data_IF_496571255100
#
_entry.id   IF_496571255100
#
_cell.length_a   1.000
_cell.length_b   1.000
_cell.length_c   1.000
_cell.angle_alpha   90.00
_cell.angle_beta   90.00
_cell.angle_gamma   90.00
#
_symmetry.space_group_name_H-M   'P 1'
#
loop_
_entity.id
_entity.type
_entity.pdbx_description
1 polymer ?
#
# COMPACT_ATOMS: atom_id res chain seq x y z
N UNK A 1 -11.27 -45.58 22.45
CA UNK A 1 -12.33 -44.21 22.62
C UNK A 1 -12.65 -43.84 21.22
N UNK A 2 -14.30 -44.38 21.16
CA UNK A 2 -14.97 -43.59 20.47
C UNK A 2 -15.18 -41.75 20.61
N UNK A 3 -15.05 -41.27 19.30
CA UNK A 3 -14.65 -39.88 19.11
C UNK A 3 -16.08 -39.36 19.39
N UNK A 4 -16.89 -38.59 20.14
CA UNK A 4 -18.31 -38.12 19.98
C UNK A 4 -17.94 -37.37 18.83
N UNK A 5 -19.17 -37.02 18.34
CA UNK A 5 -19.21 -36.08 17.26
C UNK A 5 -19.25 -34.33 17.48
N UNK A 6 -19.48 -34.16 18.52
CA UNK A 6 -18.85 -32.86 18.94
C UNK A 6 -17.46 -32.56 19.06
N UNK A 7 -16.93 -33.92 19.29
CA UNK A 7 -15.50 -33.88 19.48
C UNK A 7 -14.57 -33.65 17.87
N UNK A 8 -15.05 -34.47 16.98
CA UNK A 8 -14.96 -34.69 15.63
C UNK A 8 -15.35 -33.17 15.17
N UNK A 9 -16.30 -32.31 15.31
CA UNK A 9 -16.40 -30.88 14.51
C UNK A 9 -15.33 -29.95 15.45
N UNK A 10 -14.84 -30.07 16.80
CA UNK A 10 -14.22 -29.19 17.46
C UNK A 10 -12.52 -29.37 16.50
N UNK A 11 -12.33 -30.98 16.16
CA UNK A 11 -10.81 -31.14 15.80
C UNK A 11 -11.11 -29.94 14.51
N UNK A 12 -12.04 -30.52 13.29
CA UNK A 12 -12.01 -30.28 11.71
C UNK A 12 -11.97 -28.95 12.12
N UNK A 13 -13.23 -27.75 12.99
CA UNK A 13 -13.02 -26.49 12.68
C UNK A 13 -11.48 -26.16 13.45
N UNK A 14 -10.96 -26.49 14.47
CA UNK A 14 -9.62 -25.98 14.85
C UNK A 14 -8.30 -26.46 13.81
N UNK A 15 -8.42 -27.88 13.21
CA UNK A 15 -7.72 -27.41 11.86
C UNK A 15 -7.95 -26.59 10.34
N UNK A 16 -8.99 -26.60 10.30
CA UNK A 16 -9.38 -25.33 8.95
C UNK A 16 -8.96 -23.84 9.39
N UNK A 17 -9.04 -23.53 10.85
CA UNK A 17 -8.51 -22.36 11.46
C UNK A 17 -7.24 -22.03 11.53
N UNK A 18 -6.58 -23.59 11.75
CA UNK A 18 -4.82 -23.43 11.73
C UNK A 18 -4.64 -23.10 10.83
N UNK A 19 -4.93 -23.80 9.26
CA UNK A 19 -4.68 -24.30 7.91
C UNK A 19 -5.25 -22.53 7.57
N UNK A 20 -6.21 -21.75 7.47
CA UNK A 20 -6.20 -20.81 6.76
C UNK A 20 -5.78 -19.61 7.87
N UNK A 21 -5.58 -19.73 8.76
CA UNK A 21 -5.13 -18.53 9.85
C UNK A 21 -3.45 -18.52 9.13
N UNK A 22 -2.17 -19.58 9.52
CA UNK A 22 -1.19 -19.78 8.48
C UNK A 22 -1.11 -19.41 7.32
N UNK A 23 -2.07 -20.01 6.37
CA UNK A 23 -1.68 -19.27 4.77
C UNK A 23 -2.40 -18.06 5.32
N UNK A 24 -2.85 -17.15 5.96
CA UNK A 24 -2.82 -15.73 6.05
C UNK A 24 -1.42 -14.86 6.16
N UNK A 25 -0.93 -15.67 7.25
CA UNK A 25 0.37 -14.94 7.72
C UNK A 25 1.56 -15.18 6.73
N UNK A 26 1.17 -16.11 6.04
CA UNK A 26 2.10 -16.69 5.00
C UNK A 26 2.13 -15.77 4.03
N UNK A 27 1.01 -15.30 3.59
CA UNK A 27 0.99 -14.48 2.45
C UNK A 27 0.08 -13.41 2.68
N UNK A 28 0.44 -13.05 3.96
CA UNK A 28 0.70 -11.42 4.05
C UNK A 28 2.05 -10.62 3.27
N UNK A 29 1.29 -9.42 2.89
CA UNK A 29 2.88 -8.57 1.68
C UNK A 29 3.54 -8.12 2.67
N UNK A 30 5.06 -8.10 2.19
CA UNK A 30 6.32 -7.78 2.74
C UNK A 30 6.25 -6.44 2.54
N UNK A 31 6.92 -5.75 3.57
CA UNK A 31 7.34 -4.35 3.18
C UNK A 31 7.38 -3.75 1.82
N UNK A 32 8.50 -4.84 0.65
CA UNK A 32 8.71 -4.39 -0.19
C UNK A 32 8.67 -4.14 -1.26
N UNK A 33 6.83 -5.40 -1.00
CA UNK A 33 5.93 -5.34 -1.89
C UNK A 33 4.89 -3.70 -1.94
N UNK A 34 5.13 -3.57 -0.77
CA UNK A 34 3.72 -2.25 -0.60
C UNK A 34 4.77 -0.95 -1.12
N UNK A 35 6.31 -1.04 -0.73
CA UNK A 35 7.14 0.20 -1.28
C UNK A 35 7.11 0.14 -3.33
N UNK A 36 6.79 -0.93 -3.67
CA UNK A 36 6.33 -0.93 -5.27
C UNK A 36 4.59 -0.26 -5.53
N UNK A 37 4.08 -1.25 -4.70
CA UNK A 37 2.57 -0.67 -5.00
C UNK A 37 2.34 1.02 -4.66
N UNK A 38 2.97 1.31 -3.66
CA UNK A 38 2.79 2.86 -2.79
C UNK A 38 3.23 3.95 -3.92
N UNK A 39 4.50 3.14 -4.41
CA UNK A 39 5.62 4.89 -5.45
C UNK A 39 4.64 4.23 -6.76
N UNK A 40 3.93 3.49 -7.37
CA UNK A 40 2.96 3.14 -8.45
C UNK A 40 1.69 4.06 -8.22
N UNK A 41 1.06 4.05 -7.13
CA UNK A 41 -0.30 4.74 -6.84
C UNK A 41 0.00 6.20 -6.85
N UNK A 42 1.10 6.23 -6.23
CA UNK A 42 1.70 7.51 -5.66
C UNK A 42 2.43 8.71 -7.19
N UNK A 43 2.83 8.08 -8.11
CA UNK A 43 3.12 7.94 -9.24
C UNK A 43 1.51 8.84 -10.13
N UNK A 44 0.80 7.71 -9.97
CA UNK A 44 -0.70 7.65 -10.84
C UNK A 44 -1.27 8.92 -10.20
N UNK A 45 -1.18 9.60 -8.88
CA UNK A 45 -1.95 10.57 -8.29
C UNK A 45 -0.81 11.73 -8.54
N UNK A 46 0.13 11.63 -8.89
CA UNK A 46 1.01 12.78 -9.07
C UNK A 46 0.82 12.88 -10.95
N UNK A 47 0.28 12.49 -11.47
CA UNK A 47 0.11 12.83 -12.78
C UNK A 47 -1.23 13.33 -13.27
N UNK A 48 -2.18 12.45 -12.30
CA UNK A 48 -3.43 13.01 -12.43
C UNK A 48 -3.38 13.80 -11.57
N UNK A 49 -3.43 14.79 -10.60
CA UNK A 49 -3.45 15.91 -9.80
C UNK A 49 -2.93 17.32 -9.76
N UNK A 50 -1.28 16.41 -10.19
CA UNK A 50 -0.58 17.77 -10.10
C UNK A 50 0.31 18.12 -11.74
N UNK A 51 0.31 16.64 -12.69
CA UNK A 51 1.08 17.37 -13.84
C UNK A 51 -0.26 17.43 -14.42
N UNK A 52 -1.51 17.03 -14.52
CA UNK A 52 -2.21 17.65 -15.43
C UNK A 52 -2.77 18.83 -14.59
N UNK A 53 -2.63 19.34 -13.44
CA UNK A 53 -2.89 21.09 -13.28
C UNK A 53 -2.10 22.06 -13.67
N UNK A 54 -0.61 21.34 -14.61
CA UNK A 54 0.15 22.09 -15.11
C UNK A 54 -0.58 23.21 -16.20
N UNK A 55 0.02 24.51 -16.32
CA UNK A 55 -0.36 25.68 -16.66
C UNK A 55 -0.28 25.31 -18.72
N UNK A 56 -1.49 24.88 -19.11
CA UNK A 56 -2.05 24.91 -20.13
C UNK A 56 -1.71 26.01 -21.36
N UNK A 57 -0.87 27.54 -21.01
CA UNK A 57 -0.36 28.24 -21.50
C UNK A 57 0.95 28.15 -22.47
N UNK A 58 1.91 26.90 -21.60
CA UNK A 58 2.59 26.05 -22.22
C UNK A 58 2.98 24.72 -23.53
N UNK A 59 1.25 24.69 -23.22
CA UNK A 59 0.47 23.30 -24.01
C UNK A 59 1.10 22.08 -23.25
N UNK A 60 1.05 21.19 -23.50
CA UNK A 60 0.90 19.58 -23.12
C UNK A 60 2.40 19.48 -22.87
N UNK A 61 3.57 20.35 -23.37
CA UNK A 61 4.93 20.16 -23.40
C UNK A 61 5.16 19.66 -21.47
N UNK A 62 4.59 20.43 -20.72
CA UNK A 62 4.88 20.55 -19.57
C UNK A 62 4.54 19.41 -18.58
N UNK A 63 3.06 19.25 -18.87
CA UNK A 63 2.58 17.73 -18.62
C UNK A 63 3.42 16.59 -19.27
N UNK A 64 3.91 16.37 -20.29
CA UNK A 64 4.48 15.23 -20.88
C UNK A 64 5.73 15.36 -19.93
N UNK A 65 6.68 16.35 -19.68
CA UNK A 65 8.19 16.61 -18.75
C UNK A 65 7.74 15.95 -17.57
N UNK A 66 6.57 16.54 -16.64
CA UNK A 66 5.93 16.16 -15.68
C UNK A 66 6.22 14.71 -15.78
N UNK A 67 5.05 14.15 -16.44
CA UNK A 67 4.86 12.82 -16.56
C UNK A 67 6.07 11.80 -16.73
N UNK A 68 7.19 12.16 -17.49
CA UNK A 68 8.60 11.43 -17.59
C UNK A 68 9.26 11.55 -16.41
N UNK A 69 9.07 12.96 -15.73
CA UNK A 69 10.13 12.98 -14.19
C UNK A 69 9.74 11.79 -13.79
N UNK A 70 8.13 11.69 -13.30
CA UNK A 70 7.66 10.97 -12.15
C UNK A 70 8.12 9.76 -12.37
N UNK A 71 7.79 9.09 -13.52
CA UNK A 71 8.36 7.58 -14.32
C UNK A 71 9.92 7.65 -14.05
N UNK A 72 11.14 8.57 -14.36
CA UNK A 72 12.23 8.89 -13.99
C UNK A 72 12.00 8.17 -12.06
N UNK A 73 11.44 9.19 -11.54
CA UNK A 73 11.42 9.02 -9.96
C UNK A 73 10.76 8.33 -8.92
N UNK A 74 10.59 6.72 -9.84
CA UNK A 74 9.68 5.95 -9.35
C UNK A 74 11.06 5.28 -8.25
N UNK A 75 12.16 4.86 -8.59
CA UNK A 75 12.96 4.25 -6.99
C UNK A 75 13.30 4.93 -6.30
N UNK A 76 13.62 6.56 -6.47
CA UNK A 76 13.67 7.59 -5.34
C UNK A 76 12.30 7.47 -4.05
N UNK A 77 11.39 7.48 -5.62
CA UNK A 77 9.83 7.34 -4.43
C UNK A 77 9.73 6.16 -3.80
N UNK A 78 10.25 4.96 -3.76
CA UNK A 78 10.22 4.01 -3.41
C UNK A 78 11.20 4.07 -2.34
N UNK A 79 12.21 4.61 -2.14
CA UNK A 79 13.27 4.25 -0.98
C UNK A 79 12.32 5.76 0.26
N UNK A 80 11.88 6.78 -0.45
CA UNK A 80 11.36 7.60 0.49
C UNK A 80 9.96 6.84 1.40
N UNK A 81 9.24 6.44 0.17
CA UNK A 81 7.90 6.07 1.17
C UNK A 81 8.45 4.77 2.28
N UNK A 82 9.40 3.82 1.68
CA UNK A 82 10.36 3.18 2.88
C UNK A 82 10.36 3.91 4.39
N UNK A 83 11.00 4.93 4.22
CA UNK A 83 11.67 5.69 5.33
C UNK A 83 10.01 6.58 5.94
N UNK A 84 9.01 6.61 5.08
CA UNK A 84 7.99 7.13 5.60
C UNK A 84 6.97 6.09 5.77
N UNK A 85 6.86 5.05 5.88
CA UNK A 85 5.64 4.25 6.35
C UNK A 85 6.37 3.62 7.54
N UNK A 86 5.00 3.62 8.46
CA UNK A 86 5.25 2.54 9.63
C UNK A 86 4.20 1.06 9.01
N UNK A 87 4.37 0.41 9.44
CA UNK A 87 3.62 -1.38 9.84
C UNK A 87 3.09 -1.81 10.69
N UNK A 88 1.78 -1.63 10.86
CA UNK A 88 1.29 -2.18 11.69
C UNK A 88 0.79 -3.81 11.53
N UNK A 89 1.63 -4.79 11.85
CA UNK A 89 0.95 -6.15 11.77
C UNK A 89 0.27 -6.92 12.38
N UNK A 90 -0.69 -7.31 12.38
CA UNK A 90 -2.09 -8.05 12.49
C UNK A 90 -2.28 -9.26 12.44
N UNK A 91 -0.93 -10.02 12.09
CA UNK A 91 -0.76 -11.47 12.06
C UNK A 91 -1.94 -11.81 10.47
N UNK A 92 -2.96 -11.39 10.47
CA UNK A 92 -3.98 -12.32 9.42
C UNK A 92 -3.77 -11.01 8.27
N UNK A 93 -3.33 -9.72 8.57
CA UNK A 93 -3.10 -8.28 7.64
C UNK A 93 -2.14 -7.67 7.79
N UNK A 94 -2.07 -6.45 7.51
CA UNK A 94 -0.97 -5.77 7.67
C UNK A 94 -2.00 -4.22 7.39
N UNK A 95 -1.70 -3.14 8.37
CA UNK A 95 -1.80 -1.50 7.79
C UNK A 95 -0.53 -1.17 7.82
N UNK A 96 -0.42 -0.21 6.76
CA UNK A 96 0.57 0.75 6.53
C UNK A 96 0.06 2.10 6.63
N UNK A 97 0.96 2.51 7.33
CA UNK A 97 0.83 4.36 7.06
C UNK A 97 1.89 5.22 6.86
N UNK A 98 1.43 5.98 5.75
CA UNK A 98 2.28 6.60 4.77
C UNK A 98 2.77 7.99 4.88
N UNK A 99 3.38 8.73 5.32
CA UNK A 99 3.45 10.02 5.86
C UNK A 99 4.50 10.60 5.03
N UNK A 100 4.19 11.51 3.76
CA UNK A 100 4.54 12.00 2.79
C UNK A 100 5.17 12.95 2.83
N UNK A 101 6.44 13.84 3.47
CA UNK A 101 6.04 15.35 3.33
C UNK A 101 7.45 15.51 1.83
N UNK A 102 7.14 15.68 1.07
CA UNK A 102 7.86 15.93 -0.39
C UNK A 102 9.44 16.83 -0.51
N UNK A 103 8.64 18.11 0.22
CA UNK A 103 9.81 19.16 0.65
C UNK A 103 8.66 20.12 1.19
N UNK A 104 9.75 21.20 1.71
CA UNK A 104 9.64 22.34 2.53
C UNK A 104 8.69 23.81 2.25
N UNK A 105 7.37 23.57 2.05
CA UNK A 105 6.37 24.13 1.56
C UNK A 105 5.39 23.52 0.35
N UNK A 106 5.86 22.18 -0.17
CA UNK A 106 4.66 21.39 -0.89
C UNK A 106 3.61 20.39 0.61
N UNK A 107 2.79 20.86 0.17
CA UNK A 107 1.38 20.01 1.36
C UNK A 107 1.80 18.38 1.70
N UNK A 108 1.60 17.81 2.90
CA UNK A 108 2.33 16.49 3.80
C UNK A 108 0.79 15.62 3.29
N UNK A 109 1.14 14.60 3.01
CA UNK A 109 0.26 13.65 2.16
C UNK A 109 0.07 12.61 3.16
N UNK A 110 -0.81 12.13 4.13
CA UNK A 110 -0.88 10.51 4.47
C UNK A 110 -1.63 9.56 4.19
N UNK A 111 -1.49 8.25 3.35
CA UNK A 111 -1.62 7.59 3.16
C UNK A 111 -1.96 6.35 4.31
N UNK A 112 -3.47 5.66 3.91
CA UNK A 112 -3.49 4.21 4.66
C UNK A 112 -3.79 3.11 4.02
N UNK A 113 -3.27 2.35 4.11
CA UNK A 113 -3.25 1.15 3.26
C UNK A 113 -3.43 -0.13 3.87
N UNK A 114 -4.16 -1.23 3.90
CA UNK A 114 -4.46 -2.14 4.17
C UNK A 114 -3.58 -3.18 3.35
N UNK A 115 -3.29 -4.32 3.98
CA UNK A 115 -2.68 -5.37 3.16
C UNK A 115 -3.14 -6.51 3.26
N UNK A 116 -3.51 -7.52 2.79
CA UNK A 116 -4.00 -8.67 2.89
C UNK A 116 -4.39 -10.00 1.81
N UNK A 117 -3.60 -10.67 1.64
CA UNK A 117 -3.63 -12.00 1.21
C UNK A 117 -3.21 -11.24 -0.29
N UNK A 118 -1.95 -11.14 0.11
CA UNK A 118 -0.96 -10.98 -0.97
C UNK A 118 -1.52 -9.28 -1.49
N UNK A 119 -2.44 -8.58 -1.22
CA UNK A 119 -3.24 -7.27 -1.88
C UNK A 119 -2.85 -5.91 -0.72
N UNK A 120 -2.99 -4.98 -1.66
CA UNK A 120 -3.08 -3.30 -1.10
C UNK A 120 -4.13 -2.75 -1.42
N UNK A 121 -5.19 -2.31 -0.12
CA UNK A 121 -5.75 -1.33 -0.92
C UNK A 121 -5.96 -0.09 -0.06
N UNK A 122 -5.60 0.79 -0.50
CA UNK A 122 -5.71 2.15 0.44
C UNK A 122 -7.22 2.57 -0.20
N UNK A 123 -7.42 3.43 1.68
CA UNK A 123 -9.16 3.39 1.76
C UNK A 123 -8.57 4.97 2.31
N UNK A 124 -8.02 5.87 2.31
CA UNK A 124 -7.21 7.08 3.44
C UNK A 124 -6.38 8.00 2.37
N UNK A 125 -6.56 8.86 1.75
CA UNK A 125 -6.12 9.84 1.38
C UNK A 125 -5.93 11.19 1.41
N UNK A 126 -5.44 11.32 2.79
CA UNK A 126 -5.49 13.20 3.43
C UNK A 126 -4.78 13.92 2.40
N UNK A 127 -5.14 15.29 1.84
CA UNK A 127 -3.64 16.49 2.02
C UNK A 127 -4.15 16.83 3.44
N UNK A 128 -3.21 17.24 4.14
CA UNK A 128 -2.75 17.77 5.47
C UNK A 128 -2.22 19.47 5.05
#
# INVERSE_FOLDING_TARGET
MKLKPWEISILISSIAVLGVGSAMAITNPRRQAYQTYAAEKMSVYIKEEVCADAPKTLGDFLERQCNKLVDSGQKPLQEMIAESTERHNYFLFSIYETNLSVMTGLPSYQFKTIGAFQNFWTYESQKQ
#
